data_IF_837634401591
#
_entry.id   IF_837634401591
#
_cell.length_a   1.000
_cell.length_b   1.000
_cell.length_c   1.000
_cell.angle_alpha   90.00
_cell.angle_beta   90.00
_cell.angle_gamma   90.00
#
_symmetry.space_group_name_H-M   'P 1'
#
loop_
_entity.id
_entity.type
_entity.pdbx_description
1 polymer ?
#
# COMPACT_ATOMS: atom_id res chain seq x y z
N UNK A 1 -18.31 -4.79 -42.50
CA UNK A 1 -18.44 -3.88 -41.85
C UNK A 1 -19.09 -4.53 -40.39
N UNK A 2 -17.75 -4.45 -39.12
CA UNK A 2 -18.98 -4.32 -37.71
C UNK A 2 -17.26 -4.39 -37.16
N UNK A 3 -16.42 -3.69 -36.87
CA UNK A 3 -14.96 -3.56 -35.89
C UNK A 3 -16.20 -3.86 -34.53
N UNK A 4 -15.84 -4.65 -34.04
CA UNK A 4 -15.51 -4.64 -32.40
C UNK A 4 -15.36 -4.55 -31.99
N UNK A 5 -14.47 -3.34 -31.72
CA UNK A 5 -13.54 -2.85 -30.65
C UNK A 5 -13.41 -3.39 -29.26
N UNK A 6 -13.12 -4.37 -28.73
CA UNK A 6 -13.04 -5.24 -28.00
C UNK A 6 -11.80 -4.41 -26.80
N UNK A 7 -12.17 -3.20 -26.63
CA UNK A 7 -11.60 -2.62 -25.76
C UNK A 7 -10.93 -3.10 -23.84
N UNK A 8 -10.03 -4.23 -24.38
CA UNK A 8 -9.28 -5.02 -23.31
C UNK A 8 -8.52 -3.70 -22.28
N UNK A 9 -9.08 -2.85 -21.30
CA UNK A 9 -8.67 -2.35 -20.35
C UNK A 9 -7.87 -2.81 -19.30
N UNK A 10 -6.78 -2.60 -19.42
CA UNK A 10 -5.68 -3.15 -18.70
C UNK A 10 -6.20 -2.99 -17.22
N UNK A 11 -6.58 -3.90 -16.11
CA UNK A 11 -6.98 -3.85 -15.17
C UNK A 11 -6.07 -3.30 -14.03
N UNK A 12 -6.07 -1.88 -13.91
CA UNK A 12 -5.76 -0.98 -12.69
C UNK A 12 -6.54 -1.51 -11.28
N UNK A 13 -5.67 -2.44 -11.05
CA UNK A 13 -6.20 -2.94 -9.21
C UNK A 13 -6.06 -1.93 -8.44
N UNK A 14 -7.08 -1.35 -7.25
CA UNK A 14 -6.37 -0.40 -6.51
C UNK A 14 -5.18 -0.26 -6.54
N UNK A 15 -4.26 0.88 -6.76
CA UNK A 15 -2.77 0.67 -6.62
C UNK A 15 -2.43 1.05 -4.82
N UNK A 16 -2.38 0.22 -3.70
CA UNK A 16 -2.06 -0.20 -2.90
C UNK A 16 -0.57 0.54 -2.30
N UNK A 17 -0.83 1.52 -2.51
CA UNK A 17 1.12 1.69 -2.37
C UNK A 17 1.85 1.55 -1.30
N UNK A 18 2.96 0.96 -1.30
CA UNK A 18 3.40 0.69 0.04
C UNK A 18 4.52 1.91 0.54
N UNK A 19 4.56 2.28 1.39
CA UNK A 19 5.12 3.31 2.43
C UNK A 19 6.56 3.53 1.92
N UNK A 20 7.27 4.26 1.33
CA UNK A 20 8.64 4.83 1.28
C UNK A 20 9.59 4.05 2.10
N UNK A 21 8.96 3.80 3.58
CA UNK A 21 9.94 3.63 4.32
C UNK A 21 10.04 2.19 4.50
N UNK A 22 9.44 1.25 3.81
CA UNK A 22 9.53 -0.22 4.03
C UNK A 22 10.45 -0.76 2.79
N UNK A 23 11.56 -1.30 3.72
CA UNK A 23 12.12 -1.92 1.99
C UNK A 23 11.58 -3.40 1.21
N UNK A 24 12.00 -3.03 0.04
CA UNK A 24 11.18 -3.56 -1.06
C UNK A 24 11.25 -5.06 -0.85
N UNK A 25 10.12 -5.40 -1.66
CA UNK A 25 9.71 -7.37 -1.41
C UNK A 25 11.14 -7.79 -2.13
N UNK A 26 11.48 -7.29 -3.41
CA UNK A 26 12.80 -7.58 -3.72
C UNK A 26 13.80 -7.92 -2.49
N UNK A 27 14.40 -6.79 -1.42
CA UNK A 27 15.20 -6.49 -0.53
C UNK A 27 15.11 -8.08 0.73
N UNK A 28 13.60 -8.25 0.71
CA UNK A 28 13.09 -9.24 1.78
C UNK A 28 13.30 -10.42 0.67
N UNK A 29 13.12 -10.64 -0.19
CA UNK A 29 13.52 -12.53 -0.94
C UNK A 29 14.92 -12.33 -0.70
N UNK A 30 15.93 -11.59 -0.95
CA UNK A 30 17.24 -11.48 -0.87
C UNK A 30 17.95 -11.72 0.41
N UNK A 31 17.05 -11.09 1.80
CA UNK A 31 17.57 -11.19 2.93
C UNK A 31 16.88 -12.75 3.24
N UNK A 32 15.85 -13.28 2.74
CA UNK A 32 16.09 -14.22 3.15
C UNK A 32 16.81 -15.64 2.55
N UNK A 33 16.95 -15.15 1.60
CA UNK A 33 18.03 -16.32 0.90
C UNK A 33 19.62 -15.94 1.86
N UNK A 34 19.58 -14.79 1.97
CA UNK A 34 20.99 -14.59 2.66
C UNK A 34 21.00 -15.16 4.29
N UNK A 35 19.69 -15.38 4.74
CA UNK A 35 19.41 -15.98 5.86
C UNK A 35 19.81 -17.59 5.82
N UNK A 36 19.07 -18.28 4.54
CA UNK A 36 18.87 -19.68 4.38
C UNK A 36 20.75 -19.75 4.54
N UNK A 37 21.63 -19.15 4.03
CA UNK A 37 23.06 -19.37 3.49
C UNK A 37 23.63 -18.75 4.79
N UNK A 38 22.87 -19.07 6.03
CA UNK A 38 23.72 -18.60 7.69
C UNK A 38 24.69 -16.99 7.30
N UNK A 39 23.82 -16.10 6.25
CA UNK A 39 24.75 -14.87 6.94
C UNK A 39 23.86 -14.13 7.82
N UNK A 40 24.97 -13.59 8.14
CA UNK A 40 24.83 -12.97 9.65
C UNK A 40 23.82 -11.40 9.14
N UNK A 41 22.78 -10.71 10.21
CA UNK A 41 22.32 -9.67 9.89
C UNK A 41 22.87 -8.23 9.60
N UNK A 42 24.30 -8.15 10.15
CA UNK A 42 25.29 -6.81 9.63
C UNK A 42 25.80 -7.31 8.43
N UNK A 43 25.98 -8.41 7.88
CA UNK A 43 26.78 -8.62 6.49
C UNK A 43 25.55 -8.33 5.82
N UNK A 44 24.07 -9.02 6.02
CA UNK A 44 22.90 -8.55 5.27
C UNK A 44 22.62 -7.42 4.86
N UNK A 45 22.77 -6.43 5.71
CA UNK A 45 22.35 -5.00 6.00
C UNK A 45 23.32 -4.30 5.07
N UNK A 46 24.66 -4.45 5.24
CA UNK A 46 26.04 -4.15 4.19
C UNK A 46 25.30 -4.28 2.94
N UNK A 47 24.70 -5.37 2.46
CA UNK A 47 24.75 -6.22 1.09
C UNK A 47 23.08 -5.84 0.80
N UNK A 48 22.28 -5.52 1.84
CA UNK A 48 20.90 -4.91 0.80
C UNK A 48 20.66 -2.93 0.86
N UNK A 49 22.03 -2.54 1.42
CA UNK A 49 22.05 -1.07 1.91
C UNK A 49 20.83 -0.75 2.64
N UNK A 50 20.23 -1.43 3.95
CA UNK A 50 19.26 -1.55 4.62
C UNK A 50 19.88 -1.03 6.41
N UNK A 51 19.31 -0.63 6.83
CA UNK A 51 19.27 -0.47 8.73
C UNK A 51 19.39 -1.55 9.30
N UNK A 52 20.58 -1.68 10.02
CA UNK A 52 21.45 -3.05 10.58
C UNK A 52 19.66 -3.12 12.05
N UNK A 53 19.03 -2.23 12.30
CA UNK A 53 18.14 -2.38 13.52
C UNK A 53 16.78 -3.08 12.52
N UNK A 54 16.86 -2.40 11.11
CA UNK A 54 15.66 -3.15 10.12
C UNK A 54 15.94 -5.45 10.52
N UNK A 55 17.34 -5.30 9.72
CA UNK A 55 17.86 -6.60 9.61
C UNK A 55 17.38 -7.70 10.58
N UNK A 56 18.02 -6.85 11.95
CA UNK A 56 18.28 -7.56 12.94
C UNK A 56 16.56 -8.32 13.22
N UNK A 57 15.53 -6.95 12.98
CA UNK A 57 14.57 -7.62 13.60
C UNK A 57 13.57 -8.46 12.32
N UNK A 58 13.94 -8.31 11.09
CA UNK A 58 14.03 -9.65 10.56
C UNK A 58 14.24 -10.69 10.48
N UNK A 59 15.81 -10.97 11.11
CA UNK A 59 16.58 -12.11 11.70
C UNK A 59 15.53 -12.90 12.69
N UNK A 60 15.04 -12.27 13.69
CA UNK A 60 14.21 -12.50 14.90
C UNK A 60 13.17 -12.91 14.38
N UNK A 61 12.41 -12.53 13.63
CA UNK A 61 11.39 -12.73 12.67
C UNK A 61 11.50 -14.15 11.88
N UNK A 62 12.63 -14.48 11.54
CA UNK A 62 12.93 -15.58 10.11
C UNK A 62 13.20 -16.73 11.18
N UNK A 63 14.47 -16.45 12.03
CA UNK A 63 14.16 -17.33 13.47
C UNK A 63 13.75 -18.20 14.11
N UNK A 64 12.15 -17.21 14.25
CA UNK A 64 10.87 -17.32 14.72
C UNK A 64 9.85 -18.03 13.71
N UNK A 65 10.34 -18.31 12.96
CA UNK A 65 9.35 -18.88 11.60
C UNK A 65 7.88 -17.76 10.68
N UNK A 66 8.49 -16.44 11.37
CA UNK A 66 7.17 -15.66 10.94
C UNK A 66 7.84 -15.06 9.87
N UNK A 67 8.94 -14.87 9.46
CA UNK A 67 9.49 -14.04 8.31
C UNK A 67 8.90 -13.98 6.84
N UNK A 68 8.12 -13.24 6.85
CA UNK A 68 7.32 -12.80 5.24
C UNK A 68 8.10 -12.09 4.78
N UNK A 69 8.15 -12.66 3.06
CA UNK A 69 8.34 -11.96 2.52
C UNK A 69 7.65 -10.85 1.68
N UNK A 70 5.88 -10.95 1.46
CA UNK A 70 5.19 -10.27 1.40
C UNK A 70 5.02 -9.39 2.59
N UNK A 71 4.56 -7.98 1.87
CA UNK A 71 3.73 -7.68 3.02
C UNK A 71 2.79 -7.51 3.24
N UNK A 72 2.12 -7.15 4.01
CA UNK A 72 0.49 -8.18 4.71
C UNK A 72 0.05 -6.79 3.58
N UNK A 73 -0.95 -6.89 3.30
CA UNK A 73 -2.24 -6.06 2.75
C UNK A 73 -2.51 -4.79 3.67
N UNK A 74 -2.64 -5.09 5.18
CA UNK A 74 -3.08 -4.06 5.94
C UNK A 74 -1.99 -3.07 6.13
N UNK A 75 -0.43 -3.56 5.91
CA UNK A 75 0.05 -2.63 5.98
C UNK A 75 0.66 -1.50 4.55
N UNK A 76 -0.21 -2.04 3.87
CA UNK A 76 -0.03 -1.22 2.23
C UNK A 76 -1.37 0.28 2.47
N UNK A 77 -0.81 1.22 1.95
CA UNK A 77 -1.80 2.21 2.10
C UNK A 77 -2.12 2.64 0.91
N UNK A 78 -3.24 3.53 0.64
CA UNK A 78 -3.81 4.16 -0.44
C UNK A 78 -3.12 5.31 -0.72
N UNK A 79 -2.66 5.39 -1.77
CA UNK A 79 -2.25 6.71 -2.45
C UNK A 79 -3.31 8.04 -1.90
N UNK A 80 -2.47 9.11 -1.56
CA UNK A 80 -2.87 10.25 -1.57
C UNK A 80 -4.16 10.35 -2.62
N UNK A 81 -3.18 10.43 -3.92
CA UNK A 81 -3.93 10.96 -4.81
C UNK A 81 -5.48 9.74 -5.32
N UNK A 82 -5.44 8.87 -4.76
CA UNK A 82 -6.34 8.05 -4.89
C UNK A 82 -7.39 8.52 -3.67
N UNK A 83 -7.21 8.89 -3.04
CA UNK A 83 -7.85 9.49 -1.94
C UNK A 83 -8.19 10.91 -1.93
N UNK A 84 -7.49 11.75 -2.78
CA UNK A 84 -7.81 12.85 -3.49
C UNK A 84 -9.18 13.04 -4.69
N UNK A 85 -8.54 11.95 -5.11
CA UNK A 85 -9.60 11.78 -6.37
C UNK A 85 -10.72 11.13 -6.01
N UNK A 86 -11.12 10.37 -4.93
CA UNK A 86 -12.40 9.83 -3.75
C UNK A 86 -13.34 11.05 -4.03
N UNK A 87 -12.56 11.78 -2.69
CA UNK A 87 -13.19 13.26 -2.44
C UNK A 87 -13.39 13.87 -3.35
N UNK A 88 -12.33 14.62 -4.45
CA UNK A 88 -13.33 15.42 -5.85
C UNK A 88 -14.31 14.41 -6.21
N UNK A 89 -14.51 13.34 -6.44
CA UNK A 89 -15.86 12.42 -6.94
C UNK A 89 -17.32 12.54 -6.24
N UNK A 90 -16.45 12.54 -4.77
CA UNK A 90 -17.72 12.82 -3.87
C UNK A 90 -18.16 14.53 -3.86
N UNK A 91 -17.47 15.24 -3.86
CA UNK A 91 -17.79 17.01 -4.41
C UNK A 91 -18.87 17.03 -5.21
N UNK A 92 -18.00 16.29 -6.55
CA UNK A 92 -19.09 16.33 -7.58
C UNK A 92 -20.60 15.40 -7.66
N UNK A 93 -20.76 14.85 -6.56
CA UNK A 93 -22.22 14.38 -6.53
C UNK A 93 -22.48 12.92 -6.56
N UNK A 94 -21.24 12.37 -7.02
CA UNK A 94 -21.17 10.73 -7.16
C UNK A 94 -21.77 10.11 -6.31
N UNK A 95 -22.67 8.93 -6.45
CA UNK A 95 -22.62 7.59 -5.60
C UNK A 95 -22.11 6.96 -4.67
N UNK A 96 -22.28 6.69 -3.76
CA UNK A 96 -20.85 6.17 -3.28
C UNK A 96 -20.72 4.95 -3.53
N UNK A 97 -21.37 3.76 -3.87
CA UNK A 97 -21.52 2.64 -5.06
C UNK A 97 -20.60 2.84 -6.65
N UNK A 98 -21.14 3.92 -7.20
CA UNK A 98 -20.25 4.63 -8.32
C UNK A 98 -18.70 4.74 -8.27
N UNK A 99 -18.83 5.45 -7.10
CA UNK A 99 -17.49 5.41 -7.01
C UNK A 99 -16.19 4.30 -6.47
N UNK A 100 -17.03 3.38 -5.48
CA UNK A 100 -16.33 2.31 -5.12
C UNK A 100 -16.17 1.69 -6.29
N UNK A 101 -16.98 1.35 -7.27
CA UNK A 101 -16.72 0.81 -8.20
C UNK A 101 -15.58 1.58 -9.61
N UNK A 102 -15.94 2.36 -9.56
CA UNK A 102 -14.82 3.50 -10.19
C UNK A 102 -13.39 3.42 -9.66
N UNK A 103 -13.30 3.32 -8.63
CA UNK A 103 -12.04 3.21 -7.63
C UNK A 103 -11.52 2.14 -6.73
N UNK A 104 -12.50 0.82 -6.78
CA UNK A 104 -12.46 -0.51 -6.34
C UNK A 104 -11.86 -0.30 -5.19
N UNK A 105 -11.89 1.02 -4.20
CA UNK A 105 -11.65 0.80 -3.01
C UNK A 105 -13.19 0.44 -2.47
N UNK A 106 -13.43 0.34 -1.04
CA UNK A 106 -14.60 -0.44 -0.41
C UNK A 106 -15.30 0.42 0.20
N UNK A 107 -16.48 1.00 -0.18
CA UNK A 107 -17.23 1.97 0.21
C UNK A 107 -17.28 2.40 1.90
N UNK A 108 -17.14 1.37 2.99
CA UNK A 108 -16.84 1.86 4.16
C UNK A 108 -15.47 2.30 3.94
N UNK A 109 -14.26 2.52 3.13
CA UNK A 109 -13.37 3.07 3.44
C UNK A 109 -13.40 4.56 2.95
N UNK A 110 -14.75 4.40 1.78
CA UNK A 110 -14.47 5.96 1.13
C UNK A 110 -15.56 6.75 1.82
N UNK A 111 -16.25 6.05 3.09
CA UNK A 111 -16.77 7.16 4.29
C UNK A 111 -16.05 7.28 5.05
N UNK A 112 -15.15 6.59 5.17
CA UNK A 112 -14.06 6.76 6.62
C UNK A 112 -13.39 8.20 5.92
N UNK A 113 -13.03 7.98 4.75
CA UNK A 113 -12.28 9.07 4.26
C UNK A 113 -12.97 10.70 4.04
N UNK A 114 -14.08 10.32 3.61
CA UNK A 114 -14.99 11.90 4.00
C UNK A 114 -15.43 12.00 5.14
N UNK A 115 -15.41 11.43 5.89
CA UNK A 115 -15.64 11.42 6.94
C UNK A 115 -14.82 12.40 8.24
N UNK A 116 -13.16 11.75 7.80
CA UNK A 116 -11.89 12.54 7.90
C UNK A 116 -12.02 14.10 7.30
N UNK A 117 -12.35 14.19 6.60
CA UNK A 117 -12.28 15.03 5.07
C UNK A 117 -13.03 16.29 6.04
N UNK A 118 -14.53 15.94 6.22
CA UNK A 118 -15.23 16.67 6.89
C UNK A 118 -15.24 17.34 8.26
N UNK A 119 -14.29 16.43 9.24
CA UNK A 119 -14.09 16.99 10.71
C UNK A 119 -12.72 17.85 10.21
N UNK A 120 -11.63 17.52 9.36
CA UNK A 120 -10.73 18.41 9.10
C UNK A 120 -11.10 19.49 8.53
N UNK A 121 -11.59 19.86 7.80
CA UNK A 121 -12.14 20.87 7.58
C UNK A 121 -13.32 21.60 8.36
N UNK A 122 -14.06 21.27 9.12
CA UNK A 122 -14.60 21.41 10.36
C UNK A 122 -13.39 21.95 11.64
N UNK A 123 -12.36 21.48 11.53
CA UNK A 123 -11.41 21.67 12.35
C UNK A 123 -10.72 22.80 12.02
N UNK A 124 -10.58 22.57 11.10
CA UNK A 124 -9.77 24.41 9.85
C UNK A 124 -10.55 25.49 10.09
N UNK A 125 -12.14 25.07 10.43
CA UNK A 125 -12.89 26.57 10.59
C UNK A 125 -13.71 26.91 11.57
N UNK A 126 -12.91 26.29 12.69
CA UNK A 126 -13.03 27.12 13.69
C UNK A 126 -12.27 28.04 14.62
N UNK A 127 -12.52 28.96 15.05
CA UNK A 127 -11.60 30.45 15.38
C UNK A 127 -10.64 30.20 15.97
#
# INVERSE_FOLDING_TARGET
MNMTLRDGAGQSVPVRQKPAFYASEKKRRWARDLFEHDYGYTKVASILELSENTVRDWQREYRKGRFRVQIADNQLRYSDELREKVLKMRAEGVSWRKISELTRVPVSTVRKWCAKAVASEKCAAAP
#
